data_IF_213409389058
#
_entry.id   IF_213409389058
#
_cell.length_a   1.000
_cell.length_b   1.000
_cell.length_c   1.000
_cell.angle_alpha   90.00
_cell.angle_beta   90.00
_cell.angle_gamma   90.00
#
_symmetry.space_group_name_H-M   'P 1'
#
loop_
_entity.id
_entity.type
_entity.pdbx_description
1 polymer ?
#
# COMPACT_ATOMS: atom_id res chain seq x y z
N UNK A 1 16.88 6.78 18.74
CA UNK A 1 15.45 6.72 17.60
C UNK A 1 14.89 8.14 17.04
N UNK A 2 14.80 9.00 16.29
CA UNK A 2 14.31 10.00 16.31
C UNK A 2 12.64 9.12 15.50
N UNK A 3 11.67 9.68 16.68
CA UNK A 3 10.29 9.21 16.32
C UNK A 3 9.88 10.42 15.40
N UNK A 4 9.82 10.32 14.48
CA UNK A 4 8.91 10.81 13.41
C UNK A 4 7.16 10.52 13.24
N UNK A 5 6.29 11.37 13.71
CA UNK A 5 4.72 11.44 13.51
C UNK A 5 4.36 10.73 12.12
N UNK A 6 3.84 10.17 12.48
CA UNK A 6 3.55 9.27 10.77
C UNK A 6 2.40 10.16 10.16
N UNK A 7 1.38 11.56 10.80
CA UNK A 7 0.88 12.36 10.42
C UNK A 7 1.80 13.60 9.14
N UNK A 8 3.15 13.57 9.74
CA UNK A 8 4.03 14.13 9.48
C UNK A 8 4.47 14.13 7.66
N UNK A 9 5.02 12.50 8.30
CA UNK A 9 5.07 11.82 6.91
C UNK A 9 3.74 11.73 5.89
N UNK A 10 3.02 11.32 5.99
CA UNK A 10 1.67 11.46 5.46
C UNK A 10 1.75 12.64 4.10
N UNK A 11 1.78 13.94 5.37
CA UNK A 11 1.96 15.47 4.62
C UNK A 11 2.81 15.79 3.58
N UNK A 12 3.85 14.67 3.29
CA UNK A 12 5.35 14.93 2.79
C UNK A 12 4.69 14.06 1.65
N UNK A 13 3.82 12.92 1.54
CA UNK A 13 3.61 12.38 0.27
C UNK A 13 2.97 13.44 -1.16
N UNK A 14 3.46 13.31 -1.51
CA UNK A 14 2.41 13.77 -3.08
C UNK A 14 1.32 13.50 -3.35
N UNK A 15 0.52 14.42 -3.95
CA UNK A 15 -1.40 14.10 -3.89
C UNK A 15 -1.14 12.13 -4.77
N UNK A 16 -0.56 11.66 -5.10
CA UNK A 16 -0.93 10.83 -6.05
C UNK A 16 -0.26 9.83 -5.01
N UNK A 17 0.49 9.68 -4.22
CA UNK A 17 1.23 8.61 -3.51
C UNK A 17 0.11 9.22 -1.95
N UNK A 18 -0.36 10.08 -1.92
CA UNK A 18 -1.58 10.02 -0.24
C UNK A 18 -3.19 9.12 -1.01
N UNK A 19 -3.02 9.91 -2.19
CA UNK A 19 -4.49 9.49 -3.11
C UNK A 19 -4.22 7.98 -2.96
N UNK A 20 -3.32 6.93 -3.04
CA UNK A 20 -3.04 5.32 -3.41
C UNK A 20 -3.37 5.20 -1.53
N UNK A 21 -2.30 5.60 -0.84
CA UNK A 21 -2.93 5.02 0.54
C UNK A 21 -4.05 5.68 0.93
N UNK A 22 -5.14 6.56 0.66
CA UNK A 22 -6.34 6.37 0.96
C UNK A 22 -7.20 5.12 0.58
N UNK A 23 -6.67 4.93 -0.96
CA UNK A 23 -7.18 4.20 -1.38
C UNK A 23 -7.41 2.35 -1.03
N UNK A 24 -5.99 2.49 -0.55
CA UNK A 24 -5.14 1.13 -0.16
C UNK A 24 -5.81 1.13 1.29
N UNK A 25 -6.12 2.24 2.08
CA UNK A 25 -6.81 1.91 3.57
C UNK A 25 -8.46 1.43 3.51
N UNK A 26 -9.11 1.92 2.46
CA UNK A 26 -10.85 1.31 1.88
C UNK A 26 -10.48 0.28 1.40
N UNK A 27 -9.37 0.02 0.84
CA UNK A 27 -9.95 -1.71 0.41
C UNK A 27 -9.59 -2.62 1.68
N UNK A 28 -7.99 -2.17 2.38
CA UNK A 28 -7.66 -2.71 3.54
C UNK A 28 -9.05 -2.92 4.77
N UNK A 29 -9.91 -2.06 4.64
CA UNK A 29 -11.10 -1.92 5.22
C UNK A 29 -12.08 -3.01 5.08
N UNK A 30 -12.61 -3.00 3.88
CA UNK A 30 -13.14 -4.23 2.72
C UNK A 30 -12.67 -5.69 2.93
N UNK A 31 -11.66 -5.49 2.88
CA UNK A 31 -11.02 -6.80 3.36
C UNK A 31 -10.38 -7.24 4.54
N UNK A 32 -11.16 -6.42 5.65
CA UNK A 32 -11.04 -6.67 6.87
C UNK A 32 -9.39 -6.95 7.25
N UNK A 33 -8.72 -6.31 7.04
CA UNK A 33 -7.11 -6.08 6.99
C UNK A 33 -6.73 -5.17 7.71
N UNK A 34 -5.60 -6.26 8.97
CA UNK A 34 -5.29 -5.66 10.46
C UNK A 34 -5.06 -4.71 9.76
N UNK A 35 -4.22 -4.24 8.84
CA UNK A 35 -2.78 -3.53 8.24
C UNK A 35 -2.65 -2.80 7.27
N UNK A 36 -2.47 -1.85 6.93
CA UNK A 36 -2.14 -1.06 5.13
C UNK A 36 -0.98 -1.58 5.48
N UNK A 37 0.01 -2.56 4.08
CA UNK A 37 1.22 -2.58 3.75
C UNK A 37 1.72 -1.63 2.24
N UNK A 38 3.05 -1.83 2.15
CA UNK A 38 2.97 -1.16 1.12
C UNK A 38 2.85 -2.03 0.03
N UNK A 39 2.67 -3.22 -0.15
CA UNK A 39 1.84 -3.95 -1.10
C UNK A 39 0.58 -3.71 -1.51
N UNK A 40 0.08 -3.28 -0.66
CA UNK A 40 -1.21 -2.18 -0.57
C UNK A 40 -1.54 -1.29 -1.52
N UNK A 41 -0.67 0.15 -1.07
CA UNK A 41 -0.23 0.92 -1.48
C UNK A 41 0.51 1.22 -3.39
N UNK A 42 1.24 -0.41 -3.19
CA UNK A 42 2.38 -0.16 -4.59
C UNK A 42 0.45 -0.52 -5.49
N UNK A 43 -0.44 -1.68 -5.19
CA UNK A 43 -1.30 -2.01 -6.23
C UNK A 43 -2.66 -0.86 -6.49
N UNK A 44 -2.60 0.09 -5.45
CA UNK A 44 -3.41 1.04 -5.75
C UNK A 44 -2.79 2.10 -6.88
N UNK A 45 -1.19 2.19 -6.85
CA UNK A 45 -0.59 2.90 -7.35
C UNK A 45 -0.63 2.54 -8.54
N UNK A 46 -0.74 1.12 -8.89
CA UNK A 46 -0.92 0.59 -10.55
C UNK A 46 -2.07 0.58 -11.10
N UNK A 47 -3.19 0.94 -10.24
CA UNK A 47 -4.48 1.29 -11.00
C UNK A 47 -4.41 2.48 -11.01
N UNK A 48 -4.29 3.38 -10.91
CA UNK A 48 -4.02 4.67 -11.02
C UNK A 48 -3.14 5.17 -12.43
N UNK A 49 -4.34 5.56 -13.46
CA UNK A 49 -3.38 6.21 -14.41
C UNK A 49 -2.22 6.96 -14.24
N UNK A 50 -1.01 7.01 -15.65
CA UNK A 50 0.19 7.81 -14.93
C UNK A 50 1.23 7.94 -13.68
N UNK A 51 0.51 6.94 -13.06
CA UNK A 51 1.72 6.81 -11.65
C UNK A 51 3.04 6.22 -11.86
N UNK A 52 4.28 6.92 -11.26
CA UNK A 52 5.60 6.89 -11.33
C UNK A 52 5.61 5.19 -11.52
N UNK A 53 4.87 4.40 -11.03
CA UNK A 53 5.04 2.90 -10.86
C UNK A 53 4.67 2.53 -11.88
N UNK A 54 3.46 2.83 -12.92
CA UNK A 54 3.06 2.43 -14.65
C UNK A 54 4.27 2.65 -15.27
N UNK A 55 4.81 3.50 -14.95
CA UNK A 55 6.13 3.84 -16.35
C UNK A 55 7.53 2.78 -15.85
N UNK A 56 7.43 2.59 -14.12
CA UNK A 56 8.59 1.65 -14.08
C UNK A 56 8.27 0.44 -14.82
N UNK A 57 7.14 -0.16 -14.41
CA UNK A 57 6.84 -1.49 -14.42
C UNK A 57 6.58 -1.74 -16.46
N UNK A 58 5.96 -0.95 -17.09
CA UNK A 58 6.36 -0.83 -18.38
C UNK A 58 7.86 -0.74 -18.68
N UNK A 59 8.76 0.14 -18.42
CA UNK A 59 9.96 0.12 -18.67
C UNK A 59 11.09 -1.23 -18.30
N UNK A 60 10.67 -1.80 -17.14
CA UNK A 60 11.26 -3.09 -16.58
C UNK A 60 10.57 -4.13 -17.35
N UNK A 61 9.47 -4.24 -18.41
CA UNK A 61 9.24 -5.06 -18.57
C UNK A 61 8.05 -5.99 -17.19
N UNK A 62 7.66 -5.85 -16.99
CA UNK A 62 7.10 -6.03 -15.34
C UNK A 62 5.73 -6.24 -15.80
N UNK A 63 4.60 -7.35 -15.88
CA UNK A 63 3.32 -7.74 -16.32
C UNK A 63 2.71 -6.97 -14.63
N UNK A 64 1.73 -6.01 -14.65
CA UNK A 64 0.35 -6.19 -13.83
C UNK A 64 -0.10 -7.02 -13.28
N UNK A 65 -0.14 -8.67 -13.92
CA UNK A 65 -0.69 -9.89 -13.04
C UNK A 65 0.58 -10.06 -11.94
N UNK A 66 1.62 -10.39 -12.84
CA UNK A 66 2.74 -10.88 -12.21
C UNK A 66 3.32 -9.69 -10.55
N UNK A 67 2.97 -8.54 -10.65
CA UNK A 67 2.76 -7.70 -9.33
C UNK A 67 1.87 -7.88 -8.71
N UNK A 68 0.68 -8.24 -9.17
CA UNK A 68 -0.34 -8.29 -8.20
C UNK A 68 -0.05 -9.70 -7.45
N UNK A 69 -0.08 -10.30 -8.15
CA UNK A 69 0.28 -11.86 -7.33
C UNK A 69 1.96 -11.94 -6.45
N UNK A 70 2.96 -11.22 -7.01
CA UNK A 70 4.00 -10.98 -5.85
C UNK A 70 3.78 -10.07 -4.80
N UNK A 71 2.32 -9.22 -4.89
CA UNK A 71 2.37 -8.38 -3.54
C UNK A 71 0.73 -9.29 -2.98
N UNK A 72 0.27 -9.92 -3.85
CA UNK A 72 -0.49 -10.66 -2.85
C UNK A 72 0.12 -12.35 -2.08
N UNK A 73 1.48 -12.91 -3.06
CA UNK A 73 1.70 -14.18 -2.35
C UNK A 73 3.56 -13.61 -1.45
N UNK A 74 3.18 -13.44 -0.18
CA UNK A 74 4.40 -13.53 0.98
C UNK A 74 3.81 -13.73 2.60
N UNK A 75 2.67 -14.35 2.85
CA UNK A 75 2.76 -14.51 4.28
C UNK A 75 2.58 -13.10 5.19
N UNK A 76 1.57 -12.46 4.77
CA UNK A 76 0.68 -11.56 5.80
C UNK A 76 -0.32 -11.91 6.29
N UNK A 77 -0.95 -12.77 5.95
CA UNK A 77 -2.72 -13.19 6.03
C UNK A 77 -2.97 -14.06 7.40
N UNK A 78 -2.99 -13.39 8.57
CA UNK A 78 -3.82 -13.90 9.46
C UNK A 78 -4.03 -13.16 10.70
N UNK A 79 -3.79 -12.11 10.66
CA UNK A 79 -4.28 -11.70 11.91
C UNK A 79 -5.46 -10.91 12.04
N UNK A 80 -6.25 -11.71 13.45
CA UNK A 80 -7.98 -11.14 13.58
C UNK A 80 -7.82 -9.38 13.39
N UNK A 81 -8.99 -9.36 12.75
CA UNK A 81 -9.65 -8.07 12.35
C UNK A 81 -10.01 -7.80 13.71
N UNK A 82 -9.72 -6.44 14.46
CA UNK A 82 -10.76 -6.50 16.15
C UNK A 82 -10.85 -4.63 15.66
N UNK A 83 -11.39 -4.92 14.54
CA UNK A 83 -12.58 -3.74 14.64
C UNK A 83 -11.95 -2.54 14.44
N UNK A 84 -10.65 -2.43 14.80
CA UNK A 84 -10.06 -0.88 14.57
C UNK A 84 -9.58 -0.33 13.18
N UNK A 85 -9.56 0.99 12.90
CA UNK A 85 -9.10 1.38 11.72
C UNK A 85 -7.37 0.74 11.55
N UNK A 86 -7.63 0.15 10.28
CA UNK A 86 -6.44 -0.40 9.84
C UNK A 86 -5.15 0.72 10.06
N UNK A 87 -3.85 -0.23 11.04
CA UNK A 87 -2.83 0.91 10.92
C UNK A 87 -1.52 0.38 9.71
N UNK A 88 -1.42 2.05 9.56
CA UNK A 88 -0.59 1.75 8.08
C UNK A 88 0.96 1.55 8.13
N UNK A 89 1.19 0.25 7.37
CA UNK A 89 2.54 -0.19 8.05
C UNK A 89 3.33 -0.56 9.48
N UNK A 90 3.06 -1.37 9.67
CA UNK A 90 3.97 -2.11 10.83
C UNK A 90 5.09 -3.10 10.99
N UNK A 91 5.29 -3.50 9.48
CA UNK A 91 6.24 -4.26 9.34
C UNK A 91 7.81 -3.58 8.60
N UNK A 92 7.95 -2.48 9.07
CA UNK A 92 8.86 -2.24 8.54
C UNK A 92 10.41 -2.26 9.89
N UNK A 93 10.75 -2.97 9.86
CA UNK A 93 11.68 -3.44 10.90
C UNK A 93 12.59 -4.77 10.56
#
# INVERSE_FOLDING_TARGET
MIQIDLPTLVKRLNLFSRQALEMAASECMSQQAAEITVSHVLIQMLTMPRSDLRVITRQGDIGMEELRQGADGRELHNRPFCGQLPGVFPDAG
#
